data_IF_960511075957
#
_entry.id   IF_960511075957
#
_cell.length_a   1.000
_cell.length_b   1.000
_cell.length_c   1.000
_cell.angle_alpha   90.00
_cell.angle_beta   90.00
_cell.angle_gamma   90.00
#
_symmetry.space_group_name_H-M   'P 1'
#
loop_
_entity.id
_entity.type
_entity.pdbx_description
1 polymer ?
#
# COMPACT_ATOMS: atom_id res chain seq x y z
N UNK A 1 34.90 12.09 -66.62
CA UNK A 1 34.63 12.06 -65.04
C UNK A 1 33.04 11.31 -65.32
N UNK A 2 33.48 9.87 -64.90
CA UNK A 2 33.92 9.11 -63.97
C UNK A 2 33.05 9.18 -62.92
N UNK A 3 31.87 7.95 -63.21
CA UNK A 3 31.18 7.81 -61.80
C UNK A 3 31.05 6.04 -62.02
N UNK A 4 32.21 5.66 -61.03
CA UNK A 4 32.33 4.07 -61.04
C UNK A 4 30.56 3.55 -60.13
N UNK A 5 30.00 2.71 -61.20
CA UNK A 5 29.44 1.49 -60.67
C UNK A 5 29.73 0.80 -59.46
N UNK A 6 29.47 0.52 -58.16
CA UNK A 6 29.85 -0.63 -56.99
C UNK A 6 29.00 -1.95 -57.67
N UNK A 7 29.71 -3.05 -57.45
CA UNK A 7 28.64 -4.26 -57.51
C UNK A 7 28.37 -4.90 -56.11
N UNK A 8 26.93 -5.14 -56.30
CA UNK A 8 26.33 -5.67 -55.00
C UNK A 8 27.17 -6.82 -54.66
N UNK A 9 27.96 -7.34 -54.14
CA UNK A 9 28.29 -8.84 -53.49
C UNK A 9 27.11 -9.52 -53.01
N UNK A 10 27.06 -10.70 -53.81
CA UNK A 10 26.34 -12.47 -52.82
C UNK A 10 26.74 -12.87 -52.03
N UNK A 11 25.99 -12.93 -50.82
CA UNK A 11 26.56 -13.47 -49.95
C UNK A 11 25.88 -14.95 -49.55
N UNK A 12 27.13 -15.93 -49.34
CA UNK A 12 26.56 -17.27 -50.12
C UNK A 12 25.74 -18.18 -48.41
N UNK A 13 24.48 -18.71 -49.01
CA UNK A 13 24.13 -19.57 -48.15
C UNK A 13 24.89 -20.39 -47.16
N UNK A 14 24.44 -20.38 -45.52
CA UNK A 14 25.34 -21.31 -44.72
C UNK A 14 24.51 -22.73 -44.51
N UNK A 15 25.03 -23.98 -44.23
CA UNK A 15 23.70 -25.19 -44.47
C UNK A 15 23.50 -24.89 -42.95
N UNK A 16 22.39 -26.05 -43.38
CA UNK A 16 21.95 -27.06 -41.98
C UNK A 16 22.38 -28.09 -41.18
N UNK A 17 22.67 -27.83 -39.97
CA UNK A 17 22.55 -29.51 -38.92
C UNK A 17 23.54 -29.08 -38.21
N UNK A 18 23.17 -29.40 -36.75
CA UNK A 18 23.79 -29.75 -35.70
C UNK A 18 22.90 -30.54 -34.53
N UNK A 19 22.38 -31.47 -34.30
CA UNK A 19 21.95 -32.33 -32.89
C UNK A 19 22.92 -32.56 -32.35
N UNK A 20 22.58 -31.86 -30.64
CA UNK A 20 23.57 -32.49 -30.39
C UNK A 20 22.51 -32.95 -28.61
N UNK A 21 21.78 -34.10 -28.81
CA UNK A 21 22.58 -34.89 -27.58
C UNK A 21 22.17 -34.56 -25.76
N UNK A 22 20.54 -34.72 -25.48
CA UNK A 22 20.56 -35.05 -24.58
C UNK A 22 21.97 -35.64 -23.27
N UNK A 23 22.04 -34.98 -21.87
CA UNK A 23 22.70 -35.79 -21.43
C UNK A 23 22.11 -35.75 -19.86
N UNK A 24 21.60 -37.15 -19.75
CA UNK A 24 20.74 -37.16 -18.67
C UNK A 24 21.70 -37.57 -17.48
N UNK A 25 21.94 -36.57 -16.85
CA UNK A 25 22.99 -36.67 -14.98
C UNK A 25 22.11 -36.80 -14.37
N UNK A 26 22.18 -38.03 -13.71
CA UNK A 26 21.59 -38.34 -12.40
C UNK A 26 22.66 -37.58 -11.56
N UNK A 27 22.45 -36.78 -10.76
CA UNK A 27 23.24 -36.20 -9.21
C UNK A 27 22.14 -37.07 -8.16
N UNK A 28 23.05 -38.06 -7.91
CA UNK A 28 22.66 -38.53 -6.27
C UNK A 28 23.07 -37.32 -5.34
N UNK A 29 22.10 -36.66 -4.48
CA UNK A 29 22.52 -35.91 -3.02
C UNK A 29 22.80 -36.90 -2.04
N UNK A 30 23.95 -36.95 -1.31
CA UNK A 30 23.82 -37.58 -0.14
C UNK A 30 23.38 -36.84 0.75
N UNK A 31 22.27 -37.23 1.51
CA UNK A 31 22.02 -36.81 2.73
C UNK A 31 22.61 -37.27 3.81
N UNK A 32 23.48 -36.09 4.36
CA UNK A 32 24.33 -36.60 5.60
C UNK A 32 23.78 -35.41 6.46
N UNK A 33 22.87 -35.74 7.51
CA UNK A 33 22.58 -34.99 8.86
C UNK A 33 24.00 -33.85 9.42
N UNK A 34 23.06 -32.59 9.27
CA UNK A 34 23.55 -31.97 10.63
C UNK A 34 22.80 -31.48 10.99
N UNK A 35 22.37 -31.76 12.63
CA UNK A 35 21.43 -31.75 13.80
C UNK A 35 22.26 -30.16 13.93
N UNK A 36 22.21 -29.06 13.59
CA UNK A 36 22.83 -27.66 14.14
C UNK A 36 21.40 -26.90 14.56
N UNK A 37 22.08 -26.47 16.03
CA UNK A 37 20.66 -26.34 17.23
C UNK A 37 20.01 -24.82 16.80
N UNK A 38 18.73 -24.55 16.66
CA UNK A 38 18.37 -23.45 16.94
C UNK A 38 18.67 -22.45 18.44
N UNK A 39 18.83 -21.72 17.88
CA UNK A 39 19.26 -20.27 19.09
C UNK A 39 17.77 -20.05 19.50
N UNK A 40 18.14 -20.05 21.01
CA UNK A 40 16.88 -19.85 21.65
C UNK A 40 16.48 -18.39 21.51
N UNK A 41 15.60 -17.38 21.16
CA UNK A 41 16.06 -16.14 21.58
C UNK A 41 15.57 -15.93 22.74
N UNK A 42 16.09 -14.95 24.00
CA UNK A 42 15.86 -15.29 25.25
C UNK A 42 13.99 -14.29 25.30
N UNK A 43 12.63 -15.38 25.85
CA UNK A 43 11.63 -14.69 26.19
C UNK A 43 12.01 -13.89 27.64
N UNK A 44 12.04 -12.14 27.35
CA UNK A 44 12.42 -11.70 28.36
C UNK A 44 10.58 -11.57 29.16
N UNK A 45 10.27 -12.45 30.01
CA UNK A 45 8.93 -12.54 30.38
C UNK A 45 9.01 -10.77 30.96
N UNK A 46 7.68 -9.97 30.80
CA UNK A 46 7.36 -8.38 31.63
C UNK A 46 6.77 -9.09 32.79
N UNK A 47 7.23 -8.79 34.14
CA UNK A 47 7.06 -9.01 35.24
C UNK A 47 5.41 -8.14 35.45
N UNK A 48 4.51 -9.18 36.47
CA UNK A 48 3.27 -8.84 36.14
C UNK A 48 2.87 -7.41 36.79
N UNK A 49 1.88 -7.02 36.16
CA UNK A 49 1.19 -5.50 36.39
C UNK A 49 0.39 -5.71 37.55
N UNK A 50 0.33 -4.56 38.37
CA UNK A 50 -0.91 -4.74 39.39
C UNK A 50 -2.14 -4.45 38.47
N UNK A 51 -2.69 -5.40 39.76
CA UNK A 51 -4.67 -5.65 38.85
C UNK A 51 -4.77 -3.61 39.15
N UNK A 52 -6.10 -3.19 38.22
CA UNK A 52 -6.70 -2.34 38.49
C UNK A 52 -7.58 -2.59 39.24
N UNK A 53 -7.56 -0.83 40.08
CA UNK A 53 -8.78 -1.17 41.12
C UNK A 53 -9.97 -0.63 40.70
N UNK A 54 -11.00 -1.52 41.60
CA UNK A 54 -12.26 -1.00 40.40
C UNK A 54 -12.69 0.29 41.34
N UNK A 55 -13.03 1.30 40.48
CA UNK A 55 -14.01 2.14 40.62
C UNK A 55 -15.96 2.11 40.78
N UNK A 56 -16.10 1.89 41.76
CA UNK A 56 -17.99 1.78 41.66
C UNK A 56 -18.43 2.30 40.63
N UNK A 57 -19.71 1.54 40.33
CA UNK A 57 -20.72 2.05 40.06
C UNK A 57 -21.31 3.12 39.98
N UNK A 58 -21.48 3.80 39.60
CA UNK A 58 -22.90 5.39 39.62
C UNK A 58 -24.05 5.34 39.12
N UNK A 59 -25.03 5.12 39.41
CA UNK A 59 -26.52 5.18 38.81
C UNK A 59 -27.02 5.93 38.07
N UNK A 60 -27.46 5.10 37.39
CA UNK A 60 -28.56 5.19 36.07
C UNK A 60 -29.81 6.26 36.80
N UNK A 61 -30.67 7.54 36.32
CA UNK A 61 -31.88 8.11 36.05
C UNK A 61 -32.54 7.65 35.27
N UNK A 62 -33.77 6.91 35.45
CA UNK A 62 -34.79 6.88 34.35
C UNK A 62 -35.42 8.07 34.49
N UNK A 63 -36.12 8.34 32.77
CA UNK A 63 -36.68 9.29 32.48
C UNK A 63 -38.00 8.63 31.91
N UNK A 64 -39.07 8.96 31.94
CA UNK A 64 -40.46 7.92 31.65
C UNK A 64 -40.93 9.51 31.17
N UNK A 65 -41.12 9.49 29.25
CA UNK A 65 -42.06 10.61 29.02
C UNK A 65 -42.77 10.12 27.41
N UNK A 66 -43.97 10.28 28.08
CA UNK A 66 -45.42 9.85 26.97
C UNK A 66 -45.83 10.76 26.11
N UNK A 67 -46.65 10.55 24.74
CA UNK A 67 -47.14 10.95 24.13
C UNK A 67 -46.28 12.32 22.59
N UNK A 68 -46.78 11.99 21.60
CA UNK A 68 -47.89 11.77 20.81
C UNK A 68 -48.10 12.15 19.40
N UNK A 69 -48.74 11.65 18.22
CA UNK A 69 -47.73 11.95 17.08
C UNK A 69 -48.78 13.34 16.31
N UNK A 70 -48.32 13.43 15.63
CA UNK A 70 -48.37 15.41 14.52
C UNK A 70 -47.61 14.75 13.38
N UNK A 71 -49.09 14.89 11.84
CA UNK A 71 -48.74 14.76 10.79
C UNK A 71 -48.78 16.07 9.99
N UNK A 72 -47.75 16.68 9.58
CA UNK A 72 -47.93 17.48 8.29
C UNK A 72 -47.14 17.49 6.78
N UNK A 73 -48.05 18.02 6.14
CA UNK A 73 -47.40 18.24 4.87
C UNK A 73 -45.94 18.29 4.37
N UNK A 74 -46.04 17.65 2.68
CA UNK A 74 -44.40 17.84 2.28
C UNK A 74 -44.61 19.38 1.25
N UNK A 75 -42.94 19.76 1.90
CA UNK A 75 -42.40 20.98 1.11
C UNK A 75 -42.02 20.71 -0.06
N UNK A 76 -42.55 21.44 -1.41
CA UNK A 76 -41.78 21.59 -2.61
C UNK A 76 -40.47 21.78 -2.43
N UNK A 77 -39.77 21.30 -3.12
CA UNK A 77 -38.56 21.24 -3.57
C UNK A 77 -38.24 22.19 -4.45
N UNK A 78 -37.35 23.29 -4.91
CA UNK A 78 -36.44 24.54 -5.80
C UNK A 78 -36.22 23.39 -6.61
N UNK A 79 -36.05 23.19 -8.13
CA UNK A 79 -35.32 23.24 -9.73
C UNK A 79 -34.29 23.19 -9.29
N UNK A 80 -33.24 22.41 -9.17
CA UNK A 80 -31.68 22.71 -9.75
C UNK A 80 -31.58 22.58 -11.28
N UNK A 81 -31.01 23.43 -12.00
CA UNK A 81 -30.73 23.58 -12.81
C UNK A 81 -30.24 22.57 -13.20
N UNK A 82 -30.14 21.34 -14.41
CA UNK A 82 -29.22 20.44 -14.85
C UNK A 82 -28.41 21.02 -16.12
N UNK A 83 -27.35 21.43 -15.52
CA UNK A 83 -26.11 21.06 -15.73
C UNK A 83 -25.99 20.00 -17.11
N UNK A 84 -25.80 20.23 -18.39
CA UNK A 84 -25.61 19.12 -19.07
C UNK A 84 -24.72 17.85 -18.63
N UNK A 85 -25.33 16.91 -18.20
CA UNK A 85 -24.21 15.47 -17.91
C UNK A 85 -24.21 14.96 -19.80
N UNK A 86 -22.97 15.37 -20.42
CA UNK A 86 -22.73 14.77 -22.00
C UNK A 86 -22.71 13.36 -21.66
N UNK A 87 -23.16 12.78 -22.23
CA UNK A 87 -23.70 11.21 -22.35
C UNK A 87 -22.55 10.72 -22.72
N UNK A 88 -21.53 10.53 -22.15
CA UNK A 88 -19.97 9.70 -22.30
C UNK A 88 -20.07 8.16 -22.23
N UNK A 89 -20.23 7.51 -23.71
CA UNK A 89 -20.19 5.86 -24.46
C UNK A 89 -19.54 5.37 -23.19
N UNK A 90 -20.66 4.26 -22.94
CA UNK A 90 -20.08 3.08 -21.97
C UNK A 90 -18.73 2.91 -21.82
N UNK A 91 -17.79 2.83 -21.13
CA UNK A 91 -16.95 2.21 -20.46
C UNK A 91 -16.48 0.92 -20.43
N UNK A 92 -15.66 0.38 -20.56
CA UNK A 92 -15.30 -1.16 -20.35
C UNK A 92 -14.96 -1.02 -18.78
N UNK A 93 -15.26 -2.43 -18.11
CA UNK A 93 -15.10 -2.53 -16.77
C UNK A 93 -13.18 -2.04 -17.08
N UNK A 94 -12.44 -2.50 -17.54
CA UNK A 94 -11.09 -2.18 -17.48
C UNK A 94 -11.03 -0.39 -17.13
N UNK A 95 -11.94 -0.25 -18.04
CA UNK A 95 -11.57 1.93 -18.36
C UNK A 95 -12.40 2.36 -16.86
N UNK A 96 -13.36 1.42 -16.41
CA UNK A 96 -14.12 1.75 -15.21
C UNK A 96 -12.94 1.80 -13.77
N UNK A 97 -12.22 0.79 -13.99
CA UNK A 97 -11.40 0.84 -12.62
C UNK A 97 -10.24 1.38 -12.89
N UNK A 98 -9.54 1.69 -13.94
CA UNK A 98 -8.76 2.83 -14.30
C UNK A 98 -8.76 4.24 -13.83
N UNK A 99 -10.28 4.71 -14.36
CA UNK A 99 -10.82 6.09 -14.11
C UNK A 99 -10.95 6.02 -12.13
N UNK A 100 -11.81 4.90 -11.81
CA UNK A 100 -11.53 5.02 -10.39
C UNK A 100 -9.96 5.04 -9.72
N UNK A 101 -9.14 4.12 -10.42
CA UNK A 101 -8.02 4.09 -9.32
C UNK A 101 -7.22 5.62 -9.64
N UNK A 102 -7.42 6.37 -10.91
CA UNK A 102 -7.32 7.97 -11.52
C UNK A 102 -7.48 8.53 -10.41
N UNK A 103 -8.97 8.48 -9.80
CA UNK A 103 -9.66 9.14 -8.86
C UNK A 103 -9.12 9.04 -7.11
N UNK A 104 -8.95 7.78 -7.33
CA UNK A 104 -8.39 7.43 -5.81
C UNK A 104 -6.97 8.50 -5.72
N UNK A 105 -6.29 8.07 -6.51
CA UNK A 105 -4.90 8.19 -6.64
C UNK A 105 -4.34 9.99 -7.03
N UNK A 106 -6.04 10.67 -7.00
CA UNK A 106 -5.75 12.22 -7.43
C UNK A 106 -5.78 12.82 -8.14
N UNK A 107 -6.38 12.30 -9.15
CA UNK A 107 -7.03 12.55 -10.65
C UNK A 107 -8.56 13.69 -10.24
N UNK A 108 -9.24 13.19 -8.88
CA UNK A 108 -10.61 14.10 -8.46
C UNK A 108 -10.27 15.47 -8.47
N UNK A 109 -11.75 16.00 -8.62
CA UNK A 109 -11.69 17.49 -8.83
C UNK A 109 -11.56 18.45 -7.26
N UNK A 110 -11.11 19.71 -7.26
CA UNK A 110 -10.55 20.36 -6.15
C UNK A 110 -11.82 19.98 -4.91
N UNK A 111 -12.46 19.96 -4.99
CA UNK A 111 -13.53 19.84 -3.90
C UNK A 111 -13.44 18.62 -2.72
N UNK A 112 -13.33 17.54 -3.44
CA UNK A 112 -13.12 16.41 -2.32
C UNK A 112 -11.63 16.45 -1.58
N UNK A 113 -10.67 17.56 -2.21
CA UNK A 113 -9.41 17.35 -1.13
C UNK A 113 -10.19 17.99 0.33
N UNK A 114 -10.74 19.02 0.36
CA UNK A 114 -10.79 19.88 1.31
C UNK A 114 -10.91 19.41 2.53
N UNK A 115 -11.22 18.19 2.89
CA UNK A 115 -11.60 17.51 3.96
C UNK A 115 -10.32 17.42 4.97
N UNK A 116 -9.55 16.26 4.14
CA UNK A 116 -7.75 15.91 4.35
C UNK A 116 -6.82 17.20 4.61
N UNK A 117 -6.95 18.13 3.22
CA UNK A 117 -6.15 19.80 3.24
C UNK A 117 -5.87 19.95 4.42
N UNK A 118 -7.02 20.29 5.27
CA UNK A 118 -7.17 21.14 6.39
C UNK A 118 -6.26 20.91 7.20
N UNK A 119 -6.00 19.11 7.31
CA UNK A 119 -5.23 18.24 8.63
C UNK A 119 -4.21 18.17 7.51
N UNK A 120 -3.71 17.89 6.44
CA UNK A 120 -2.55 17.35 6.04
C UNK A 120 -1.81 17.94 5.37
N UNK A 121 -2.53 19.35 4.86
CA UNK A 121 -2.17 20.34 3.85
C UNK A 121 -2.23 19.34 2.43
N UNK A 122 -2.01 19.98 0.81
CA UNK A 122 -2.16 19.54 -0.05
C UNK A 122 -0.85 19.43 -0.79
N UNK A 123 0.27 19.70 0.17
CA UNK A 123 1.55 19.58 -0.78
C UNK A 123 2.14 18.38 0.60
N UNK A 124 3.10 17.17 0.02
CA UNK A 124 3.65 16.78 0.66
C UNK A 124 5.36 17.71 1.51
N UNK A 125 5.65 18.50 0.63
CA UNK A 125 6.15 19.37 1.53
C UNK A 125 5.59 20.00 2.41
N UNK A 126 5.01 20.19 2.96
CA UNK A 126 4.18 21.15 3.73
C UNK A 126 3.26 20.04 4.49
N UNK A 127 3.12 18.63 4.92
CA UNK A 127 2.59 18.03 5.62
C UNK A 127 3.18 18.97 6.96
N UNK A 128 2.10 18.95 8.08
CA UNK A 128 2.20 18.95 9.06
C UNK A 128 2.96 17.89 10.16
N UNK A 129 3.83 19.04 11.00
CA UNK A 129 4.96 18.09 11.32
C UNK A 129 3.37 17.25 13.09
N UNK A 130 3.62 15.65 12.74
CA UNK A 130 2.82 14.87 13.35
C UNK A 130 3.52 14.90 15.03
N UNK A 131 2.93 14.80 15.98
CA UNK A 131 3.48 15.11 17.47
C UNK A 131 4.22 13.28 17.52
N UNK A 132 5.17 13.49 18.68
CA UNK A 132 5.79 12.48 19.07
C UNK A 132 4.64 11.52 19.59
N UNK A 133 5.66 10.11 18.67
CA UNK A 133 5.39 8.97 18.69
C UNK A 133 5.29 8.77 20.62
N UNK A 134 5.75 9.02 20.93
CA UNK A 134 5.73 8.94 22.85
C UNK A 134 4.47 9.51 23.37
N UNK A 135 4.08 10.67 22.35
CA UNK A 135 3.09 11.33 23.45
C UNK A 135 1.65 10.25 23.52
N UNK A 136 1.70 9.39 22.57
CA UNK A 136 0.39 8.79 22.45
C UNK A 136 -0.55 7.82 23.82
N UNK A 137 -1.91 8.05 23.83
CA UNK A 137 -2.23 7.83 24.93
C UNK A 137 -1.95 5.95 24.87
N UNK A 138 -2.84 5.55 26.03
CA UNK A 138 -2.87 4.20 26.41
C UNK A 138 -3.90 3.81 25.14
N UNK A 139 -5.05 4.32 25.34
CA UNK A 139 -5.98 3.91 23.90
C UNK A 139 -5.41 4.19 22.58
N UNK A 140 -4.76 5.41 22.29
CA UNK A 140 -4.51 4.98 20.65
C UNK A 140 -3.07 4.05 20.89
N UNK A 141 -2.81 3.98 21.76
CA UNK A 141 -1.25 2.75 21.97
C UNK A 141 -2.43 1.06 21.79
N UNK A 142 -3.54 0.92 22.47
CA UNK A 142 -4.35 -0.02 21.80
C UNK A 142 -5.36 0.00 20.75
N UNK A 143 -4.78 0.86 19.95
CA UNK A 143 -5.48 1.36 18.71
C UNK A 143 -4.78 0.18 17.79
N UNK A 144 -3.42 1.25 18.04
CA UNK A 144 -2.25 1.09 16.66
C UNK A 144 -2.19 -0.50 16.79
N UNK A 145 -2.05 -0.67 17.93
CA UNK A 145 -1.94 -2.87 18.61
C UNK A 145 -3.06 -3.62 17.38
N UNK A 146 -4.18 -2.89 17.85
CA UNK A 146 -5.20 -3.82 17.34
C UNK A 146 -5.28 -3.51 15.73
N UNK A 147 -5.05 -2.42 15.07
CA UNK A 147 -5.25 -2.58 13.93
C UNK A 147 -3.87 -3.22 13.55
N UNK A 148 -2.46 -2.95 13.86
CA UNK A 148 -1.56 -4.10 13.60
C UNK A 148 -1.85 -5.66 13.00
N UNK A 149 -2.33 -5.81 14.59
CA UNK A 149 -2.54 -6.83 14.66
C UNK A 149 -3.84 -7.51 13.76
N UNK A 150 -4.76 -6.97 13.52
CA UNK A 150 -5.80 -7.35 11.99
C UNK A 150 -4.98 -7.20 10.43
N UNK A 151 -4.25 -6.57 10.56
CA UNK A 151 -3.68 -6.19 9.49
C UNK A 151 -2.55 -7.29 9.02
N UNK A 152 -2.36 -7.88 10.40
CA UNK A 152 -0.79 -8.76 10.21
C UNK A 152 -1.80 -10.22 9.77
N UNK A 153 -2.76 -10.66 10.40
CA UNK A 153 -3.80 -11.33 10.55
C UNK A 153 -4.58 -11.74 8.94
N UNK A 154 -4.83 -10.37 8.32
CA UNK A 154 -5.79 -10.53 6.99
C UNK A 154 -4.68 -10.44 5.78
N UNK A 155 -3.25 -10.23 6.20
CA UNK A 155 -2.52 -10.10 4.97
C UNK A 155 -1.58 -11.58 4.67
N UNK A 156 -1.52 -12.35 6.13
CA UNK A 156 -0.53 -13.68 6.37
C UNK A 156 -0.46 -14.68 4.98
N UNK A 157 -2.33 -14.47 4.28
CA UNK A 157 -2.34 -15.58 3.09
C UNK A 157 -1.44 -15.33 2.02
N UNK A 158 -1.40 -13.86 1.63
CA UNK A 158 -0.61 -13.16 0.71
C UNK A 158 0.80 -13.36 0.66
N UNK A 159 1.40 -13.93 1.71
CA UNK A 159 2.92 -14.90 1.84
C UNK A 159 2.88 -15.44 0.83
N UNK A 160 1.69 -16.21 0.40
CA UNK A 160 2.39 -16.93 -1.15
C UNK A 160 1.40 -16.16 -2.21
N UNK A 161 2.38 -15.82 -2.80
CA UNK A 161 2.29 -15.08 -4.26
C UNK A 161 1.01 -15.56 -5.05
N UNK A 162 0.52 -16.82 -5.59
CA UNK A 162 -0.13 -17.57 -6.14
C UNK A 162 -1.64 -16.65 -5.66
N UNK A 163 -2.00 -17.02 -3.91
CA UNK A 163 -3.13 -16.39 -3.05
C UNK A 163 -2.84 -15.14 -3.42
N UNK A 164 -1.97 -14.41 -3.38
CA UNK A 164 -2.12 -12.59 -3.58
C UNK A 164 -2.31 -12.45 -5.05
N UNK A 165 -2.15 -12.73 -6.21
CA UNK A 165 -2.39 -12.56 -7.71
C UNK A 165 -3.83 -13.08 -7.72
N UNK A 166 -4.61 -14.19 -7.56
CA UNK A 166 -5.85 -14.33 -7.14
C UNK A 166 -6.38 -13.47 -6.32
N UNK A 167 -5.77 -12.57 -5.11
CA UNK A 167 -6.59 -11.80 -4.49
C UNK A 167 -6.14 -10.53 -5.56
N UNK A 168 -5.88 -10.07 -6.33
CA UNK A 168 -5.65 -9.53 -7.63
C UNK A 168 -4.63 -8.24 -6.99
N UNK A 169 -3.48 -8.73 -6.41
CA UNK A 169 -1.95 -8.63 -6.10
C UNK A 169 -1.36 -9.01 -7.25
N UNK A 170 -0.91 -8.52 -8.35
CA UNK A 170 0.18 -9.19 -8.90
C UNK A 170 1.55 -8.41 -9.14
N UNK A 171 2.46 -9.50 -8.35
CA UNK A 171 3.75 -9.06 -8.25
C UNK A 171 4.63 -9.01 -9.29
N UNK A 172 4.50 -9.59 -10.54
CA UNK A 172 4.67 -9.69 -11.87
C UNK A 172 4.59 -8.73 -12.77
N UNK A 173 3.27 -7.95 -12.16
CA UNK A 173 2.70 -6.85 -12.89
C UNK A 173 3.60 -5.91 -12.63
N UNK A 174 3.65 -5.72 -11.27
CA UNK A 174 4.35 -4.92 -10.81
C UNK A 174 6.03 -4.63 -10.75
N UNK A 175 6.59 -6.08 -11.35
CA UNK A 175 8.10 -5.69 -11.27
C UNK A 175 8.16 -5.15 -12.45
N UNK A 176 7.05 -5.57 -13.65
CA UNK A 176 7.42 -5.23 -14.82
C UNK A 176 7.02 -3.83 -15.22
N UNK A 177 5.92 -3.15 -14.09
CA UNK A 177 6.08 -1.99 -14.23
C UNK A 177 7.50 -1.46 -13.89
N UNK A 178 8.39 -1.30 -12.84
CA UNK A 178 9.01 -0.82 -12.34
C UNK A 178 10.22 -1.08 -13.31
N UNK A 179 10.11 -2.09 -13.89
CA UNK A 179 11.65 -2.50 -14.80
C UNK A 179 11.45 -1.42 -16.16
N UNK A 180 10.04 -1.39 -16.60
CA UNK A 180 9.99 -0.57 -17.74
C UNK A 180 9.74 1.02 -17.39
N UNK A 181 9.99 1.55 -16.56
CA UNK A 181 10.57 2.92 -16.14
C UNK A 181 11.92 2.77 -16.31
N UNK A 182 12.13 3.31 -17.44
CA UNK A 182 13.77 3.79 -18.63
C UNK A 182 14.37 3.95 -17.12
N UNK A 183 16.11 2.82 -17.52
CA UNK A 183 17.14 2.90 -16.93
C UNK A 183 16.92 2.94 -15.22
N UNK A 184 16.60 1.87 -14.91
CA UNK A 184 16.39 0.96 -13.76
C UNK A 184 17.63 -0.05 -13.56
N UNK A 185 18.65 0.19 -13.45
CA UNK A 185 19.42 -1.16 -13.46
C UNK A 185 19.31 -2.06 -12.08
N UNK A 186 19.46 -3.51 -12.03
CA UNK A 186 19.09 -4.52 -11.18
C UNK A 186 19.59 -4.48 -10.29
N UNK A 187 20.73 -3.81 -9.81
CA UNK A 187 21.22 -3.49 -8.19
C UNK A 187 20.44 -2.10 -8.11
N UNK A 188 19.64 -1.12 -8.51
CA UNK A 188 18.85 -0.10 -8.65
C UNK A 188 17.16 -0.51 -8.38
N UNK A 189 17.11 -1.79 -8.22
CA UNK A 189 15.62 -1.63 -8.34
C UNK A 189 15.30 -1.63 -6.16
N UNK A 190 13.86 -1.15 -6.33
CA UNK A 190 13.59 -1.06 -5.06
C UNK A 190 13.40 -2.12 -3.88
N UNK A 191 13.98 -1.55 -2.69
CA UNK A 191 14.50 -2.20 -1.73
C UNK A 191 12.89 -3.00 -1.10
N UNK A 192 11.68 -2.61 -1.44
CA UNK A 192 10.73 -2.66 -1.70
C UNK A 192 9.39 -2.74 -2.50
N UNK A 193 8.70 -3.38 -2.75
CA UNK A 193 7.91 -3.52 -4.23
C UNK A 193 6.32 -3.27 -3.42
N UNK A 194 5.43 -2.16 -3.76
CA UNK A 194 4.26 -2.05 -3.67
C UNK A 194 3.16 -2.65 -4.91
N UNK A 195 2.45 -4.05 -4.50
CA UNK A 195 1.58 -4.20 -5.23
C UNK A 195 0.06 -3.77 -4.91
N UNK A 196 -0.20 -2.88 -5.76
CA UNK A 196 -1.88 -2.55 -5.76
C UNK A 196 -2.71 -3.44 -6.33
N UNK A 197 -3.71 -3.24 -5.15
CA UNK A 197 -5.12 -3.73 -5.90
C UNK A 197 -6.25 -2.94 -6.29
N UNK A 198 -6.64 -2.96 -7.47
CA UNK A 198 -7.23 -2.02 -8.30
C UNK A 198 -8.89 -2.14 -8.09
N UNK A 199 -9.13 -3.11 -7.43
CA UNK A 199 -10.56 -3.25 -7.30
C UNK A 199 -10.38 -2.26 -5.94
N UNK A 200 -9.74 -2.68 -4.36
CA UNK A 200 -9.69 -2.43 -3.03
C UNK A 200 -9.92 -0.91 -3.24
N UNK A 201 -8.80 -0.24 -4.28
CA UNK A 201 -8.91 1.52 -4.40
C UNK A 201 -9.88 2.11 -4.57
N UNK A 202 -11.09 1.07 -5.32
CA UNK A 202 -12.65 1.28 -5.82
C UNK A 202 -14.05 1.00 -5.10
N UNK A 203 -14.02 0.41 -3.74
CA UNK A 203 -14.52 -0.41 -2.78
C UNK A 203 -15.18 1.08 -1.68
N UNK A 204 -14.27 2.18 -1.85
CA UNK A 204 -14.67 3.39 -0.98
C UNK A 204 -14.27 3.61 0.54
N UNK A 205 -13.89 1.79 1.31
CA UNK A 205 -12.78 2.04 2.47
C UNK A 205 -12.27 2.70 2.63
N UNK A 206 -11.27 2.85 3.47
CA UNK A 206 -10.68 3.47 4.27
C UNK A 206 -10.21 2.98 5.43
N UNK A 207 -8.93 2.39 5.38
CA UNK A 207 -8.46 1.50 6.77
C UNK A 207 -9.26 0.26 6.95
N UNK A 208 -9.54 -0.37 5.92
CA UNK A 208 -9.90 -2.08 6.14
C UNK A 208 -8.91 -2.99 6.04
N UNK A 209 -8.47 -3.87 7.04
CA UNK A 209 -7.43 -4.26 6.97
C UNK A 209 -7.97 -5.94 6.10
N UNK A 210 -8.97 -5.86 5.93
CA UNK A 210 -9.32 -7.70 5.27
C UNK A 210 -9.45 -6.96 3.99
N UNK A 211 -9.20 -5.68 3.11
CA UNK A 211 -8.81 -5.44 1.88
C UNK A 211 -7.91 -4.19 1.93
N UNK A 212 -6.51 -4.52 1.80
CA UNK A 212 -5.70 -3.40 2.00
C UNK A 212 -5.52 -2.99 0.24
N UNK A 213 -5.34 -1.73 0.02
CA UNK A 213 -5.67 -1.30 -1.20
C UNK A 213 -3.94 -1.82 -1.82
N UNK A 214 -2.95 -1.42 -0.89
CA UNK A 214 -1.13 -2.47 -1.41
C UNK A 214 -0.70 -3.37 -0.35
N UNK A 215 -0.37 -4.80 -1.40
CA UNK A 215 0.67 -5.05 -0.25
C UNK A 215 2.03 -4.52 -0.44
N UNK A 216 3.02 -4.90 0.57
CA UNK A 216 4.54 -4.49 0.39
C UNK A 216 5.08 -5.70 0.86
N UNK A 217 6.15 -5.81 -0.17
CA UNK A 217 7.05 -6.76 -0.08
C UNK A 217 8.26 -5.85 -0.34
N UNK A 218 9.31 -6.96 0.86
CA UNK A 218 10.77 -6.07 0.81
C UNK A 218 11.49 -7.05 0.19
N UNK A 219 12.54 -7.05 -0.64
CA UNK A 219 13.54 -8.03 -0.99
C UNK A 219 14.52 -8.22 0.01
N UNK A 220 14.32 -9.44 0.17
CA UNK A 220 15.50 -10.40 0.63
C UNK A 220 16.28 -11.33 0.00
N UNK A 221 17.22 -11.95 0.44
CA UNK A 221 18.49 -13.10 -0.66
C UNK A 221 17.66 -13.96 -1.48
N UNK A 222 16.08 -14.20 -0.68
CA UNK A 222 15.58 -15.37 -1.30
C UNK A 222 14.30 -15.39 -2.17
N UNK A 223 14.24 -13.71 -2.51
CA UNK A 223 13.58 -13.23 -3.65
C UNK A 223 12.56 -12.56 -2.59
N UNK A 224 11.31 -11.94 -2.64
CA UNK A 224 10.04 -10.73 -2.70
C UNK A 224 9.51 -11.58 -1.19
N UNK A 225 9.44 -11.02 -0.19
CA UNK A 225 8.78 -11.51 1.12
C UNK A 225 7.97 -10.48 1.37
N UNK A 226 6.80 -10.83 2.12
CA UNK A 226 5.74 -9.95 2.60
C UNK A 226 6.11 -9.10 3.79
N UNK A 227 6.30 -8.21 3.73
CA UNK A 227 6.25 -7.07 4.89
C UNK A 227 5.36 -6.35 5.27
N UNK A 228 4.25 -6.02 4.89
CA UNK A 228 3.21 -5.16 5.44
C UNK A 228 2.16 -4.97 4.01
N UNK A 229 1.15 -3.89 4.94
CA UNK A 229 0.41 -3.56 3.85
C UNK A 229 0.36 -2.19 4.09
N UNK A 230 -0.34 -1.30 2.67
CA UNK A 230 -0.16 0.27 2.73
C UNK A 230 -1.77 0.91 2.55
N UNK A 231 -2.39 1.35 3.36
CA UNK A 231 -4.14 1.63 3.39
C UNK A 231 -4.05 3.19 2.15
N UNK A 232 -5.42 3.09 1.36
CA UNK A 232 -5.19 4.88 0.56
C UNK A 232 -6.40 5.37 1.17
N UNK A 233 -5.76 6.39 2.04
CA UNK A 233 -7.26 8.00 1.48
C UNK A 233 -7.20 8.20 0.71
N UNK A 234 -8.13 7.68 -0.63
CA UNK A 234 -7.41 8.30 -1.84
C UNK A 234 -9.14 9.21 -1.89
N UNK A 235 -8.64 10.38 -2.47
CA UNK A 235 -10.13 11.37 -2.63
C UNK A 235 -11.05 10.95 -2.88
N UNK A 236 -11.85 9.98 -3.25
CA UNK A 236 -13.47 9.60 -3.40
C UNK A 236 -13.96 9.60 -1.74
N UNK A 237 -12.71 9.59 -0.60
CA UNK A 237 -13.53 9.32 0.56
C UNK A 237 -13.26 11.26 1.04
N UNK A 238 -14.55 11.08 1.72
CA UNK A 238 -14.88 12.67 1.88
C UNK A 238 -14.47 12.80 3.52
N UNK A 239 -14.33 12.32 4.14
CA UNK A 239 -13.89 12.17 5.22
C UNK A 239 -12.38 12.14 6.11
N UNK A 240 -12.23 12.97 6.99
CA UNK A 240 -10.64 13.19 7.53
C UNK A 240 -10.63 11.14 7.68
N UNK A 241 -9.50 10.48 7.16
CA UNK A 241 -9.01 9.66 7.23
C UNK A 241 -8.97 8.89 8.96
N UNK A 242 -8.93 7.86 9.31
CA UNK A 242 -8.86 7.51 10.27
C UNK A 242 -7.44 7.46 11.37
N UNK A 243 -7.53 7.49 12.38
CA UNK A 243 -6.12 7.84 13.34
C UNK A 243 -6.23 6.71 14.74
N UNK A 244 -6.38 5.36 14.33
CA UNK A 244 -6.79 5.11 15.77
C UNK A 244 -5.47 4.61 16.77
N UNK A 245 -4.48 4.82 16.26
CA UNK A 245 -2.98 5.21 16.65
C UNK A 245 -3.01 6.58 16.82
N UNK A 246 -3.75 7.77 17.00
CA UNK A 246 -2.81 8.90 16.99
C UNK A 246 -1.53 8.74 15.96
N UNK A 247 -0.53 9.70 17.34
CA UNK A 247 0.53 9.74 16.77
C UNK A 247 1.33 8.67 16.08
N UNK A 248 0.72 7.79 16.26
CA UNK A 248 1.58 6.38 16.08
C UNK A 248 1.26 5.74 14.65
N UNK A 249 -0.26 5.89 14.35
CA UNK A 249 -0.53 6.03 12.99
C UNK A 249 -0.28 7.33 11.91
N UNK A 250 0.30 7.21 11.06
CA UNK A 250 0.81 7.75 10.52
C UNK A 250 0.13 8.32 8.58
N UNK A 251 -0.26 8.90 8.60
CA UNK A 251 -0.93 9.48 6.74
C UNK A 251 0.29 10.39 6.76
N UNK A 252 0.72 9.90 5.12
CA UNK A 252 1.35 10.85 4.62
C UNK A 252 1.25 10.59 2.94
N UNK A 253 1.73 11.78 2.31
CA UNK A 253 1.98 11.44 0.79
C UNK A 253 2.69 10.96 0.35
N UNK A 254 2.17 10.00 -0.76
CA UNK A 254 3.13 8.79 -1.51
C UNK A 254 2.85 9.49 -3.02
N UNK A 255 4.17 9.81 -3.61
CA UNK A 255 4.06 10.06 -4.88
C UNK A 255 3.48 9.05 -5.99
N UNK A 256 2.09 9.28 -6.38
CA UNK A 256 1.29 8.03 -7.07
C UNK A 256 1.60 8.55 -8.68
N UNK A 257 2.75 8.13 -9.59
CA UNK A 257 3.08 8.53 -10.92
C UNK A 257 3.74 10.09 -10.84
N UNK A 258 3.28 10.37 -11.83
CA UNK A 258 3.89 11.69 -12.42
C UNK A 258 3.55 13.08 -11.72
N UNK A 259 2.41 13.18 -11.19
CA UNK A 259 1.65 14.21 -10.87
C UNK A 259 0.48 14.23 -9.67
N UNK A 260 0.59 13.29 -9.29
CA UNK A 260 -0.58 12.73 -8.09
C UNK A 260 0.21 12.37 -6.72
N UNK A 261 -0.24 12.79 -5.59
CA UNK A 261 -0.13 12.18 -4.31
C UNK A 261 -1.25 11.59 -3.70
N UNK A 262 -1.26 10.49 -3.60
CA UNK A 262 -2.56 9.49 -2.46
C UNK A 262 -1.85 10.00 -1.06
N UNK A 263 -2.92 10.04 0.00
CA UNK A 263 -2.61 10.03 1.15
C UNK A 263 -2.90 8.56 1.99
N UNK A 264 -1.38 8.17 2.12
CA UNK A 264 -1.25 6.62 2.60
C UNK A 264 -0.83 6.47 4.09
N UNK A 265 -1.22 5.29 4.48
CA UNK A 265 -0.40 4.62 5.58
C UNK A 265 0.02 3.51 5.75
N UNK A 266 1.44 3.02 5.96
CA UNK A 266 1.63 2.10 6.10
C UNK A 266 1.85 1.16 7.35
N UNK A 267 1.56 -0.27 7.23
CA UNK A 267 1.45 -1.21 8.13
C UNK A 267 2.28 -2.14 8.20
N UNK A 268 3.88 -2.06 8.38
CA UNK A 268 4.53 -3.20 8.39
C UNK A 268 4.92 -4.21 9.97
N UNK A 269 4.42 -5.44 9.29
CA UNK A 269 4.20 -6.67 9.64
C UNK A 269 5.45 -7.46 10.35
N UNK A 270 6.37 -7.01 9.65
CA UNK A 270 8.19 -8.11 9.99
C UNK A 270 8.98 -7.40 11.07
N UNK A 271 8.68 -6.36 11.79
CA UNK A 271 9.48 -5.60 12.82
C UNK A 271 9.43 -5.57 13.80
N UNK A 272 9.19 -6.88 14.48
CA UNK A 272 8.73 -7.10 15.42
C UNK A 272 7.46 -6.41 16.14
N UNK A 273 7.69 -6.35 18.08
CA UNK A 273 6.20 -5.52 18.25
C UNK A 273 6.58 -3.83 18.81
N UNK A 274 7.79 -3.39 17.99
CA UNK A 274 7.68 -1.68 17.94
C UNK A 274 6.87 -1.46 17.13
N UNK A 275 5.52 -0.55 17.74
CA UNK A 275 4.85 0.11 17.12
C UNK A 275 4.67 1.12 16.47
N UNK A 276 6.35 1.96 16.89
CA UNK A 276 7.03 2.94 15.84
C UNK A 276 6.82 2.82 14.74
N UNK A 277 8.02 1.37 14.86
CA UNK A 277 8.89 0.97 13.63
C UNK A 277 7.30 0.07 12.96
N UNK A 278 6.15 0.22 13.07
CA UNK A 278 5.49 -0.73 12.39
C UNK A 278 4.14 0.33 11.76
N UNK A 279 4.65 1.41 12.20
CA UNK A 279 3.80 2.84 11.34
C UNK A 279 4.45 4.13 10.98
N UNK A 280 6.17 3.26 11.01
CA UNK A 280 7.05 4.15 10.18
C UNK A 280 6.59 4.44 8.69
N UNK A 281 7.17 5.54 8.34
CA UNK A 281 7.17 6.13 6.71
C UNK A 281 8.08 4.76 5.99
N UNK A 282 9.55 4.51 6.49
CA UNK A 282 10.43 3.88 6.20
C UNK A 282 10.68 2.55 7.19
N UNK A 283 11.00 1.52 6.43
CA UNK A 283 11.61 -0.08 7.57
C UNK A 283 12.98 1.18 8.48
N UNK A 284 12.71 0.53 10.01
CA UNK A 284 14.31 0.53 10.29
C UNK A 284 15.16 -0.23 9.69
N UNK A 285 16.74 0.24 9.52
CA UNK A 285 17.71 0.12 8.90
C UNK A 285 17.38 0.13 7.24
N UNK A 286 16.49 0.59 6.51
CA UNK A 286 16.45 1.49 5.09
C UNK A 286 17.02 2.59 5.25
N UNK A 287 17.19 2.93 4.05
CA UNK A 287 18.25 4.63 3.98
C UNK A 287 17.03 5.48 3.84
N UNK A 288 16.82 6.32 3.93
CA UNK A 288 15.70 7.43 3.08
C UNK A 288 15.97 7.89 1.99
N UNK A 289 15.91 6.12 0.95
CA UNK A 289 16.97 6.84 -0.35
C UNK A 289 15.57 7.48 -1.59
N UNK A 290 14.41 8.03 -1.10
CA UNK A 290 14.12 8.83 -1.81
C UNK A 290 14.50 10.27 -2.00
N UNK A 291 15.14 10.76 -0.59
CA UNK A 291 15.67 12.36 -0.84
C UNK A 291 17.30 12.04 -1.68
N UNK A 292 18.29 11.17 -1.65
CA UNK A 292 18.92 10.99 -2.75
C UNK A 292 18.77 11.08 -4.10
N UNK A 293 18.30 10.17 -4.38
CA UNK A 293 17.86 9.54 -5.91
C UNK A 293 17.53 11.27 -6.74
N UNK A 294 16.86 12.49 -6.25
CA UNK A 294 16.74 13.46 -6.77
C UNK A 294 18.02 14.07 -7.07
N UNK A 295 19.25 14.40 -5.94
CA UNK A 295 20.03 15.42 -5.87
C UNK A 295 21.23 14.69 -6.89
N UNK A 296 21.35 13.65 -7.45
CA UNK A 296 22.10 12.87 -7.95
C UNK A 296 21.52 12.92 -9.75
N UNK A 297 20.91 13.26 -10.31
CA UNK A 297 20.73 13.70 -11.78
C UNK A 297 21.21 15.33 -12.26
N UNK A 298 21.68 16.15 -11.32
CA UNK A 298 22.11 16.81 -12.12
C UNK A 298 23.40 17.60 -12.08
N UNK A 299 24.64 16.54 -12.95
CA UNK A 299 26.19 16.94 -13.14
C UNK A 299 26.31 16.38 -14.39
#
# INVERSE_FOLDING_TARGET
MGHDQVPVGDEPRRPHGRRLMLAAGTVGIVLTGALGGWAAWGSSQPGPSPAPTEVAAGASPTTRGTTAPGAAAPARAPASEAGGIGTAAPRTPGQAKRACFGAALGRAGAGTRSAWSKRYGQDRLTMPTEPDVASATPAQRAGATELLQQTRAAIAPYADLSTAAQAGYDLEAALTRVRARRGVPEDRMPKMLHVPNLAAFCDGKVLDPAVPEVLMYAREAGGWKLAGAMFTAGQVFPKEPPVPGGPITRWHYHPVGARASGLMMHVFVGTGRDLAAAFATTMPGMPNDERQMTAMGGD
#
